data_IF_342417360612
#
_entry.id   IF_342417360612
#
_cell.length_a   1.000
_cell.length_b   1.000
_cell.length_c   1.000
_cell.angle_alpha   90.00
_cell.angle_beta   90.00
_cell.angle_gamma   90.00
#
_symmetry.space_group_name_H-M   'P 1'
#
loop_
_entity.id
_entity.type
_entity.pdbx_description
1 polymer ?
#
# COMPACT_ATOMS: atom_id res chain seq x y z
N UNK A 1 -40.47 -56.18 9.66
CA UNK A 1 -38.36 -56.27 10.01
C UNK A 1 -37.75 -57.02 9.28
N UNK A 2 -36.64 -56.93 8.82
CA UNK A 2 -36.14 -57.43 7.75
C UNK A 2 -34.44 -57.63 8.52
N UNK A 3 -34.04 -59.09 8.71
CA UNK A 3 -32.74 -59.56 9.09
C UNK A 3 -32.22 -59.78 7.82
N UNK A 4 -31.06 -59.58 6.97
CA UNK A 4 -30.51 -59.89 5.89
C UNK A 4 -29.37 -61.23 5.49
N UNK A 5 -30.10 -62.00 4.40
CA UNK A 5 -28.37 -62.60 4.00
C UNK A 5 -27.72 -61.92 2.82
N UNK A 6 -26.24 -61.90 3.25
CA UNK A 6 -25.09 -61.52 2.25
C UNK A 6 -25.07 -62.11 0.55
N UNK A 7 -25.80 -61.47 -0.20
CA UNK A 7 -25.10 -61.63 -1.54
C UNK A 7 -23.25 -61.65 -1.92
N UNK A 8 -22.83 -62.25 -2.11
CA UNK A 8 -21.39 -62.03 -2.69
C UNK A 8 -21.64 -62.02 -4.30
N UNK A 9 -21.61 -60.39 -4.62
CA UNK A 9 -20.73 -60.10 -5.79
C UNK A 9 -19.31 -59.73 -6.02
N UNK A 10 -18.92 -61.78 -7.34
CA UNK A 10 -17.66 -61.70 -7.01
C UNK A 10 -17.11 -60.52 -8.53
N UNK A 11 -16.77 -59.68 -8.25
CA UNK A 11 -16.05 -58.80 -9.05
C UNK A 11 -14.65 -58.92 -9.44
N UNK A 12 -14.58 -60.01 -11.08
CA UNK A 12 -13.60 -60.30 -11.87
C UNK A 12 -12.48 -59.42 -11.91
N UNK A 13 -11.23 -59.79 -11.39
CA UNK A 13 -10.17 -58.76 -11.41
C UNK A 13 -10.00 -58.62 -13.11
N UNK A 14 -9.06 -58.09 -13.76
CA UNK A 14 -8.60 -57.79 -14.64
C UNK A 14 -7.34 -57.69 -14.92
N UNK A 15 -6.43 -58.33 -15.88
CA UNK A 15 -5.00 -58.46 -16.59
C UNK A 15 -4.73 -56.98 -16.62
N UNK A 16 -4.01 -56.32 -16.30
CA UNK A 16 -3.65 -54.98 -16.93
C UNK A 16 -2.61 -54.69 -17.99
N UNK A 17 -2.51 -55.80 -18.37
CA UNK A 17 -1.03 -55.47 -19.53
C UNK A 17 -2.02 -55.98 -20.27
N UNK A 18 -2.80 -56.92 -20.40
CA UNK A 18 -3.89 -57.78 -21.91
C UNK A 18 -5.27 -57.06 -22.15
N UNK A 19 -5.79 -57.02 -20.88
CA UNK A 19 -6.89 -56.59 -20.63
C UNK A 19 -7.74 -57.86 -20.78
N UNK A 20 -7.86 -59.32 -21.25
CA UNK A 20 -8.68 -60.00 -20.72
C UNK A 20 -9.04 -60.34 -19.76
N UNK A 21 -10.10 -61.19 -19.74
CA UNK A 21 -10.57 -61.74 -18.63
C UNK A 21 -10.19 -63.35 -18.86
N UNK A 22 -9.84 -63.98 -17.48
CA UNK A 22 -8.89 -65.22 -17.06
C UNK A 22 -10.53 -66.16 -16.76
N UNK A 23 -10.11 -67.33 -17.57
CA UNK A 23 -11.00 -68.42 -17.27
C UNK A 23 -10.77 -68.81 -16.24
N UNK A 24 -11.84 -69.76 -15.24
CA UNK A 24 -11.73 -70.44 -14.24
C UNK A 24 -11.43 -71.42 -14.67
N UNK A 25 -10.70 -72.55 -14.17
CA UNK A 25 -10.59 -73.96 -14.36
C UNK A 25 -11.90 -75.35 -13.55
N UNK A 26 -12.48 -75.87 -14.44
CA UNK A 26 -13.18 -76.46 -13.91
C UNK A 26 -12.86 -77.82 -13.38
N UNK A 27 -13.59 -78.38 -12.24
CA UNK A 27 -13.29 -79.74 -11.78
C UNK A 27 -13.75 -80.50 -12.53
N UNK A 28 -13.08 -82.13 -12.74
CA UNK A 28 -14.17 -83.05 -13.10
C UNK A 28 -13.43 -84.32 -12.62
N UNK A 29 -14.36 -85.54 -12.45
CA UNK A 29 -13.50 -86.67 -11.72
C UNK A 29 -13.82 -88.63 -11.95
N UNK A 30 -13.01 -88.98 -11.66
CA UNK A 30 -13.18 -90.63 -12.12
C UNK A 30 -13.85 -91.49 -13.34
N UNK A 31 -13.36 -92.45 -13.82
CA UNK A 31 -13.75 -93.57 -14.28
C UNK A 31 -12.28 -94.50 -14.25
N UNK A 32 -12.35 -95.78 -14.14
CA UNK A 32 -11.93 -96.74 -13.75
C UNK A 32 -12.04 -97.80 -15.26
N UNK A 33 -11.65 -98.96 -15.24
CA UNK A 33 -10.18 -99.66 -15.64
C UNK A 33 -9.95 -100.29 -16.46
N UNK A 34 -8.72 -101.25 -16.82
CA UNK A 34 -8.60 -102.50 -17.83
C UNK A 34 -6.91 -103.22 -17.46
N UNK A 35 -6.95 -104.63 -16.98
CA UNK A 35 -6.50 -105.47 -17.36
C UNK A 35 -4.68 -105.56 -17.10
N UNK A 36 -4.25 -106.57 -16.41
CA UNK A 36 -3.43 -107.08 -16.88
C UNK A 36 -2.84 -108.00 -17.99
N UNK A 37 -1.40 -108.62 -18.48
CA UNK A 37 -1.10 -110.01 -18.49
C UNK A 37 0.09 -110.08 -17.54
N UNK A 38 0.25 -111.36 -17.29
CA UNK A 38 1.68 -111.57 -16.23
C UNK A 38 2.33 -112.54 -17.73
N UNK A 39 3.50 -112.59 -17.73
CA UNK A 39 4.82 -113.13 -18.13
C UNK A 39 5.94 -113.78 -16.45
N UNK A 40 6.38 -114.73 -17.16
CA UNK A 40 7.69 -115.97 -16.10
C UNK A 40 8.67 -115.49 -16.62
N UNK A 41 9.69 -115.27 -15.68
CA UNK A 41 11.20 -115.35 -16.39
C UNK A 41 12.15 -116.24 -16.38
N UNK A 42 12.94 -116.57 -17.45
CA UNK A 42 13.95 -117.67 -17.58
C UNK A 42 15.20 -117.56 -17.19
N UNK A 43 16.43 -118.58 -17.52
CA UNK A 43 17.54 -117.92 -16.60
C UNK A 43 18.63 -118.28 -17.46
N UNK A 44 19.78 -117.50 -17.31
CA UNK A 44 21.09 -116.60 -18.16
C UNK A 44 22.86 -117.64 -18.05
N UNK A 45 23.13 -116.98 -19.39
CA UNK A 45 24.71 -116.95 -19.65
C UNK A 45 25.04 -115.99 -20.32
N UNK A 46 26.39 -115.81 -21.02
CA UNK A 46 27.57 -115.56 -20.72
C UNK A 46 28.32 -114.88 -21.58
N UNK A 47 29.66 -113.95 -21.69
CA UNK A 47 31.02 -114.65 -20.89
C UNK A 47 31.94 -113.32 -20.82
N UNK A 48 33.43 -113.44 -20.19
CA UNK A 48 34.11 -112.26 -20.56
C UNK A 48 35.77 -112.86 -20.35
N UNK A 49 36.59 -112.29 -21.17
CA UNK A 49 37.93 -111.85 -20.66
C UNK A 49 39.04 -110.75 -20.65
N UNK A 50 39.87 -110.77 -20.04
CA UNK A 50 41.08 -109.78 -19.30
C UNK A 50 42.07 -108.99 -20.17
N UNK A 51 43.07 -108.12 -20.04
CA UNK A 51 44.09 -107.56 -20.31
C UNK A 51 44.92 -107.11 -19.08
N UNK A 52 46.56 -107.03 -19.61
CA UNK A 52 47.87 -106.78 -18.43
C UNK A 52 47.96 -105.45 -17.87
N UNK A 53 48.61 -105.50 -17.15
CA UNK A 53 49.29 -104.49 -16.01
C UNK A 53 50.19 -102.94 -16.11
N UNK A 54 51.32 -103.39 -17.29
CA UNK A 54 52.03 -102.12 -16.92
C UNK A 54 51.48 -100.82 -18.23
N UNK A 55 50.87 -101.61 -19.20
CA UNK A 55 49.97 -100.54 -19.71
C UNK A 55 49.17 -99.82 -18.53
N UNK A 56 48.30 -100.41 -18.29
CA UNK A 56 47.77 -98.99 -17.11
C UNK A 56 48.33 -98.40 -16.52
N UNK A 57 49.29 -98.62 -16.04
CA UNK A 57 49.97 -97.57 -15.01
C UNK A 57 50.48 -96.32 -16.00
N UNK A 58 51.13 -96.29 -17.28
CA UNK A 58 51.28 -95.34 -18.20
C UNK A 58 50.07 -94.65 -18.55
N UNK A 59 49.04 -95.43 -18.69
CA UNK A 59 48.13 -94.52 -18.91
C UNK A 59 47.15 -93.92 -17.66
N UNK A 60 47.27 -94.39 -16.34
CA UNK A 60 47.21 -93.48 -15.39
C UNK A 60 48.20 -91.89 -15.28
N UNK A 61 49.42 -92.38 -15.37
CA UNK A 61 50.53 -90.87 -15.55
C UNK A 61 49.73 -89.91 -16.20
N UNK A 62 49.35 -90.31 -17.74
CA UNK A 62 49.27 -89.83 -18.46
C UNK A 62 47.60 -88.93 -17.92
N UNK A 63 46.39 -89.54 -17.53
CA UNK A 63 45.57 -89.26 -17.02
C UNK A 63 45.34 -88.22 -15.54
N UNK A 64 46.53 -88.81 -14.51
CA UNK A 64 46.87 -87.51 -13.55
C UNK A 64 47.33 -85.98 -14.26
N UNK A 65 48.49 -85.87 -15.13
CA UNK A 65 49.01 -84.56 -15.68
C UNK A 65 47.25 -84.40 -16.56
N UNK A 66 46.99 -85.05 -17.42
CA UNK A 66 45.84 -84.03 -18.48
C UNK A 66 44.41 -83.67 -17.20
N UNK A 67 44.19 -84.02 -16.01
CA UNK A 67 43.32 -84.24 -14.73
C UNK A 67 43.83 -82.60 -14.13
N UNK A 68 45.13 -82.92 -13.87
CA UNK A 68 45.62 -81.21 -13.52
C UNK A 68 45.90 -80.41 -14.21
N UNK A 69 45.94 -80.21 -15.45
CA UNK A 69 45.94 -79.08 -16.28
C UNK A 69 44.22 -78.97 -16.57
N UNK A 70 43.45 -79.65 -16.81
CA UNK A 70 42.16 -79.05 -16.12
C UNK A 70 41.69 -78.78 -15.13
N UNK A 71 42.13 -78.95 -14.20
CA UNK A 71 42.02 -78.43 -13.08
C UNK A 71 42.27 -77.25 -12.47
N UNK A 72 43.42 -77.03 -13.38
CA UNK A 72 43.82 -75.12 -13.12
C UNK A 72 42.98 -74.24 -14.09
N UNK A 73 42.31 -75.10 -15.24
CA UNK A 73 41.68 -74.61 -15.94
C UNK A 73 40.03 -74.32 -15.81
N UNK A 74 39.84 -75.30 -14.74
CA UNK A 74 38.60 -74.79 -13.86
C UNK A 74 38.48 -73.86 -12.77
N UNK A 75 39.91 -73.50 -12.37
CA UNK A 75 39.95 -72.51 -11.16
C UNK A 75 40.06 -71.57 -11.73
N UNK A 76 40.51 -71.54 -12.85
CA UNK A 76 41.12 -69.45 -13.82
C UNK A 76 39.69 -69.49 -14.33
N UNK A 77 38.27 -70.05 -14.95
CA UNK A 77 37.52 -69.70 -15.33
C UNK A 77 36.37 -69.41 -14.46
N UNK A 78 36.48 -70.17 -12.84
CA UNK A 78 35.83 -69.90 -11.60
C UNK A 78 36.56 -68.57 -11.41
N UNK A 79 37.51 -68.07 -11.22
CA UNK A 79 37.69 -66.77 -10.84
C UNK A 79 37.21 -65.62 -11.71
N UNK A 80 37.33 -65.90 -13.18
CA UNK A 80 36.29 -65.16 -14.20
C UNK A 80 35.04 -65.05 -13.90
N UNK A 81 34.74 -65.85 -13.03
CA UNK A 81 32.92 -65.91 -13.29
C UNK A 81 32.69 -65.16 -11.89
N UNK A 82 33.54 -65.35 -10.79
CA UNK A 82 33.96 -64.50 -9.28
C UNK A 82 33.76 -63.14 -9.36
N UNK A 83 34.73 -62.71 -10.85
CA UNK A 83 34.63 -61.38 -11.53
C UNK A 83 33.43 -60.82 -12.08
N UNK A 84 32.44 -61.61 -12.91
CA UNK A 84 31.38 -61.05 -13.66
C UNK A 84 30.40 -61.26 -12.54
N UNK A 85 30.24 -62.06 -11.25
CA UNK A 85 29.29 -61.89 -10.53
C UNK A 85 29.74 -60.70 -9.54
N UNK A 86 30.72 -59.97 -9.04
CA UNK A 86 30.94 -58.77 -8.53
C UNK A 86 30.44 -57.50 -9.53
N UNK A 87 30.71 -57.37 -10.83
CA UNK A 87 29.57 -56.72 -11.67
C UNK A 87 28.49 -56.81 -12.17
N UNK A 88 27.64 -57.74 -11.88
CA UNK A 88 26.50 -57.98 -11.71
C UNK A 88 25.80 -57.90 -10.35
N UNK A 89 26.54 -57.83 -9.00
CA UNK A 89 26.03 -56.91 -8.16
C UNK A 89 26.89 -55.38 -8.32
N UNK A 90 27.38 -54.74 -9.06
CA UNK A 90 27.66 -53.30 -8.94
C UNK A 90 26.07 -53.06 -9.73
N UNK A 91 25.87 -53.79 -11.23
CA UNK A 91 25.18 -53.28 -11.95
C UNK A 91 23.61 -53.61 -11.37
N UNK A 92 23.59 -54.04 -10.84
CA UNK A 92 22.13 -54.29 -9.17
C UNK A 92 22.36 -53.22 -8.79
N UNK A 93 23.44 -52.62 -7.98
CA UNK A 93 22.84 -51.63 -7.07
C UNK A 93 22.76 -50.49 -8.10
N UNK A 94 23.55 -50.20 -8.92
CA UNK A 94 23.11 -48.82 -9.92
C UNK A 94 21.65 -48.43 -10.25
N UNK A 95 21.08 -50.00 -11.07
CA UNK A 95 19.69 -50.23 -11.30
C UNK A 95 18.94 -49.90 -10.03
N UNK A 96 18.50 -49.97 -9.14
CA UNK A 96 18.17 -49.72 -7.36
C UNK A 96 18.33 -48.00 -7.56
N UNK A 97 19.63 -47.88 -7.51
CA UNK A 97 19.42 -46.13 -7.53
C UNK A 97 18.87 -45.72 -8.18
N UNK A 98 19.17 -46.23 -9.49
CA UNK A 98 18.38 -45.09 -10.93
C UNK A 98 16.60 -45.51 -11.08
N UNK A 99 16.43 -46.70 -10.21
CA UNK A 99 14.81 -46.89 -10.08
C UNK A 99 14.15 -45.77 -9.07
N UNK A 100 15.35 -45.68 -7.82
CA UNK A 100 14.43 -45.00 -6.49
C UNK A 100 14.70 -43.57 -7.30
N UNK A 101 15.91 -43.10 -7.59
CA UNK A 101 15.77 -42.02 -8.32
C UNK A 101 14.93 -41.31 -9.82
N UNK A 102 14.14 -42.22 -10.27
CA UNK A 102 13.01 -42.13 -11.27
C UNK A 102 11.36 -41.98 -10.54
N UNK A 103 11.84 -42.76 -9.17
CA UNK A 103 10.59 -42.96 -8.06
C UNK A 103 10.06 -41.37 -7.85
N UNK A 104 11.42 -40.67 -7.39
CA UNK A 104 11.24 -39.52 -6.67
C UNK A 104 11.29 -38.37 -7.96
N UNK A 105 11.84 -38.27 -9.51
CA UNK A 105 11.38 -37.60 -10.32
C UNK A 105 9.93 -37.36 -10.41
N UNK A 106 9.55 -39.00 -10.33
CA UNK A 106 7.77 -39.24 -10.28
C UNK A 106 7.22 -38.65 -9.19
N UNK A 107 6.89 -38.49 -8.69
CA UNK A 107 6.97 -37.57 -7.46
C UNK A 107 6.79 -35.83 -8.10
N UNK A 108 8.31 -35.80 -8.12
CA UNK A 108 8.06 -34.21 -7.89
C UNK A 108 7.57 -33.65 -9.47
N UNK A 109 7.53 -34.92 -10.75
CA UNK A 109 6.69 -34.37 -11.96
C UNK A 109 4.76 -33.62 -11.24
N UNK A 110 4.35 -35.15 -10.28
CA UNK A 110 3.27 -35.31 -9.92
C UNK A 110 2.82 -34.15 -8.58
N UNK A 111 3.90 -33.60 -8.04
CA UNK A 111 3.45 -32.19 -7.38
C UNK A 111 3.26 -30.85 -8.10
N UNK A 112 4.38 -31.03 -9.56
CA UNK A 112 3.96 -29.64 -10.01
C UNK A 112 2.60 -30.02 -11.06
N UNK A 113 2.02 -31.16 -11.47
CA UNK A 113 0.46 -31.28 -12.06
C UNK A 113 -0.01 -30.95 -11.25
N UNK A 114 -0.28 -31.14 -9.70
CA UNK A 114 -1.22 -30.31 -8.60
C UNK A 114 -0.74 -28.85 -8.64
N UNK A 115 -0.22 -28.28 -8.58
CA UNK A 115 0.95 -27.04 -8.90
C UNK A 115 0.02 -26.58 -9.85
N UNK A 116 -0.02 -26.99 -10.86
CA UNK A 116 -0.68 -26.48 -12.26
C UNK A 116 -2.25 -26.29 -12.01
N UNK A 117 -2.65 -27.40 -11.66
CA UNK A 117 -3.88 -27.60 -11.55
C UNK A 117 -4.56 -25.97 -10.34
N UNK A 118 -4.06 -26.00 -9.56
CA UNK A 118 -4.25 -25.18 -8.34
C UNK A 118 -3.84 -23.72 -9.14
N UNK A 119 -2.89 -23.49 -9.80
CA UNK A 119 -2.46 -22.46 -10.53
C UNK A 119 -3.47 -21.56 -11.43
N UNK A 120 -4.33 -22.96 -12.53
CA UNK A 120 -5.12 -22.94 -13.24
C UNK A 120 -6.78 -22.22 -12.41
N UNK A 121 -6.60 -23.18 -11.68
CA UNK A 121 -7.90 -22.37 -10.91
C UNK A 121 -8.07 -20.64 -10.12
N UNK A 122 -6.42 -20.30 -9.39
CA UNK A 122 -6.62 -19.08 -9.13
C UNK A 122 -6.30 -17.88 -10.33
N UNK A 123 -6.12 -18.65 -11.77
CA UNK A 123 -6.35 -17.88 -12.86
C UNK A 123 -7.82 -17.58 -13.31
N UNK A 124 -8.34 -18.40 -13.28
CA UNK A 124 -10.16 -18.60 -13.80
C UNK A 124 -10.51 -18.04 -11.90
N UNK A 125 -10.21 -17.96 -11.16
CA UNK A 125 -11.08 -16.78 -9.91
C UNK A 125 -10.55 -15.39 -9.79
N UNK A 126 -9.49 -15.17 -10.39
CA UNK A 126 -9.12 -13.84 -10.83
C UNK A 126 -10.01 -13.54 -12.13
N UNK A 127 -10.27 -14.15 -13.17
CA UNK A 127 -11.04 -13.78 -14.23
C UNK A 127 -11.96 -13.55 -13.77
N UNK A 128 -12.95 -13.82 -12.94
CA UNK A 128 -14.20 -14.17 -12.46
C UNK A 128 -13.96 -12.86 -11.62
N UNK A 129 -13.21 -12.93 -11.05
CA UNK A 129 -13.39 -11.32 -10.34
C UNK A 129 -13.18 -10.41 -10.82
N UNK A 130 -12.18 -10.19 -11.90
CA UNK A 130 -12.10 -8.62 -13.03
C UNK A 130 -13.42 -8.45 -13.69
N UNK A 131 -14.14 -9.75 -14.19
CA UNK A 131 -15.79 -9.34 -14.56
C UNK A 131 -16.80 -8.91 -13.73
N UNK A 132 -16.55 -9.40 -12.39
CA UNK A 132 -17.63 -8.29 -11.26
C UNK A 132 -17.30 -7.12 -11.18
N UNK A 133 -15.72 -6.68 -11.31
CA UNK A 133 -15.42 -5.37 -10.98
C UNK A 133 -15.48 -4.72 -12.34
N UNK A 134 -15.72 -5.35 -13.46
CA UNK A 134 -15.90 -4.61 -14.74
C UNK A 134 -17.60 -4.39 -14.57
N UNK A 135 -18.63 -5.53 -14.28
CA UNK A 135 -19.90 -5.10 -14.19
C UNK A 135 -20.35 -4.05 -13.20
N UNK A 136 -19.84 -4.16 -11.72
CA UNK A 136 -19.84 -3.23 -10.72
C UNK A 136 -19.64 -1.67 -11.39
N UNK A 137 -18.29 -1.69 -11.82
CA UNK A 137 -18.12 -0.07 -12.62
C UNK A 137 -19.02 0.20 -13.96
N UNK A 138 -19.31 -0.54 -14.15
CA UNK A 138 -21.02 -0.31 -15.50
C UNK A 138 -22.28 -0.03 -14.87
N UNK A 139 -22.76 -0.76 -13.79
CA UNK A 139 -24.00 -0.37 -13.15
C UNK A 139 -23.49 0.84 -12.44
N UNK A 140 -22.75 0.93 -11.77
CA UNK A 140 -21.98 2.40 -10.83
C UNK A 140 -22.05 3.57 -12.07
N UNK A 141 -21.27 3.24 -12.85
CA UNK A 141 -21.46 4.10 -14.46
C UNK A 141 -22.87 4.57 -15.06
N UNK A 142 -23.86 4.40 -14.86
CA UNK A 142 -25.32 3.87 -14.99
C UNK A 142 -25.88 4.62 -13.54
N UNK A 143 -25.88 4.16 -12.77
CA UNK A 143 -26.24 5.16 -12.12
C UNK A 143 -26.06 6.29 -11.63
N UNK A 144 -24.23 7.03 -12.00
CA UNK A 144 -23.97 7.95 -12.22
C UNK A 144 -24.83 9.18 -13.61
N UNK A 145 -24.84 8.04 -14.43
CA UNK A 145 -25.74 8.66 -15.71
C UNK A 145 -26.78 9.37 -14.98
N UNK A 146 -27.83 8.41 -14.44
CA UNK A 146 -28.92 8.80 -14.34
C UNK A 146 -29.17 9.83 -12.96
N UNK A 147 -28.55 9.68 -12.34
CA UNK A 147 -28.38 11.38 -11.43
C UNK A 147 -27.56 12.71 -12.11
N UNK A 148 -26.62 12.24 -13.12
CA UNK A 148 -26.64 13.68 -14.03
C UNK A 148 -27.74 14.40 -14.53
N UNK A 149 -28.56 12.96 -15.50
CA UNK A 149 -29.88 13.59 -15.96
C UNK A 149 -30.77 13.91 -14.68
N UNK A 150 -30.76 13.32 -13.87
CA UNK A 150 -32.11 13.68 -12.70
C UNK A 150 -31.81 15.36 -12.00
N UNK A 151 -30.35 15.90 -12.43
CA UNK A 151 -29.67 17.05 -11.76
C UNK A 151 -29.98 17.67 -13.02
N UNK A 152 -30.31 17.73 -14.36
CA UNK A 152 -30.16 18.66 -15.16
C UNK A 152 -28.73 18.78 -15.39
N UNK A 153 -27.39 17.75 -15.73
CA UNK A 153 -25.75 18.14 -15.91
C UNK A 153 -25.58 17.89 -17.56
N UNK A 154 -26.51 17.84 -18.12
CA UNK A 154 -26.75 17.16 -19.64
C UNK A 154 -25.97 18.68 -20.81
N UNK A 155 -25.09 19.43 -19.85
CA UNK A 155 -24.19 20.46 -21.15
C UNK A 155 -22.89 19.36 -21.77
N UNK A 156 -22.80 19.85 -22.95
CA UNK A 156 -21.83 18.28 -23.67
C UNK A 156 -20.39 18.81 -23.50
N UNK A 157 -19.81 18.43 -22.06
CA UNK A 157 -19.05 18.83 -21.40
C UNK A 157 -17.73 17.91 -22.13
N UNK A 158 -17.49 17.82 -23.07
CA UNK A 158 -16.64 16.15 -23.63
C UNK A 158 -15.21 16.52 -23.41
N UNK A 159 -14.77 16.62 -21.85
CA UNK A 159 -13.08 16.83 -21.23
C UNK A 159 -12.78 15.78 -21.68
N UNK A 160 -11.90 15.41 -22.50
CA UNK A 160 -10.60 14.76 -23.10
C UNK A 160 -9.30 14.98 -22.23
N UNK A 161 -9.31 14.50 -20.95
CA UNK A 161 -8.22 14.88 -20.20
C UNK A 161 -6.98 14.70 -21.75
N UNK A 162 -6.24 15.56 -21.48
CA UNK A 162 -4.65 15.34 -22.23
C UNK A 162 -3.73 14.46 -21.38
N UNK A 163 -2.89 13.76 -22.73
CA UNK A 163 -1.87 12.57 -21.97
C UNK A 163 -1.12 12.74 -21.71
N UNK A 164 -0.48 14.11 -21.03
CA UNK A 164 0.31 15.02 -20.78
C UNK A 164 -0.20 15.22 -19.22
N UNK A 165 -1.38 15.34 -19.20
CA UNK A 165 -2.02 15.39 -17.93
C UNK A 165 -2.08 13.96 -17.19
N UNK A 166 -1.98 13.25 -17.89
CA UNK A 166 -2.51 11.94 -17.23
C UNK A 166 -0.98 11.51 -17.02
N UNK A 167 -0.28 11.46 -17.42
CA UNK A 167 1.71 11.25 -17.49
C UNK A 167 1.63 12.02 -16.29
N UNK A 168 1.67 13.68 -16.42
CA UNK A 168 1.95 14.02 -14.78
C UNK A 168 1.58 14.20 -13.75
N UNK A 169 -0.01 13.40 -13.42
CA UNK A 169 -0.22 12.71 -12.45
C UNK A 169 -0.03 11.37 -12.14
N UNK A 170 0.44 10.64 -13.18
CA UNK A 170 0.66 9.53 -12.73
C UNK A 170 1.81 9.29 -12.27
N UNK A 171 2.72 10.22 -12.64
CA UNK A 171 4.01 10.54 -12.19
C UNK A 171 4.26 11.31 -11.07
N UNK A 172 3.55 12.34 -10.65
CA UNK A 172 3.33 13.08 -9.22
C UNK A 172 2.64 12.38 -8.31
N UNK A 173 1.58 11.96 -8.57
CA UNK A 173 0.75 11.21 -7.42
C UNK A 173 1.04 10.31 -6.27
N UNK A 174 1.84 8.90 -6.79
CA UNK A 174 2.93 8.39 -5.89
C UNK A 174 4.00 9.23 -5.10
N UNK A 175 4.39 10.36 -5.53
CA UNK A 175 5.58 10.71 -4.90
C UNK A 175 4.87 11.56 -4.18
N UNK A 176 3.70 12.09 -4.04
CA UNK A 176 2.81 13.52 -3.45
C UNK A 176 3.39 13.43 -1.94
N UNK A 177 3.40 14.89 -1.24
CA UNK A 177 3.03 14.05 -0.12
C UNK A 177 1.32 14.95 1.05
N UNK A 178 1.36 14.56 2.06
CA UNK A 178 -0.42 14.88 2.57
C UNK A 178 0.23 16.29 2.90
N UNK A 179 1.12 16.89 3.01
CA UNK A 179 1.58 18.66 3.17
C UNK A 179 2.56 18.35 1.73
N UNK A 180 1.97 19.89 1.10
CA UNK A 180 2.58 19.96 -0.10
C UNK A 180 4.37 20.67 0.28
N UNK A 181 4.68 20.81 1.37
CA UNK A 181 5.95 21.03 1.55
C UNK A 181 6.95 20.38 1.85
N UNK A 182 7.64 21.08 1.50
CA UNK A 182 9.23 20.16 1.27
C UNK A 182 10.27 20.73 2.80
N UNK A 183 9.86 21.63 3.33
CA UNK A 183 10.60 22.64 4.20
C UNK A 183 9.34 22.99 4.84
N UNK A 184 9.85 23.15 6.62
CA UNK A 184 8.89 23.90 7.40
C UNK A 184 9.92 24.71 8.15
N UNK A 185 9.83 26.06 8.31
CA UNK A 185 10.49 27.31 9.33
C UNK A 185 9.75 27.82 10.15
N UNK A 186 10.07 28.01 11.47
CA UNK A 186 9.43 28.07 12.38
C UNK A 186 10.24 28.90 13.29
N UNK A 187 9.49 30.40 13.25
CA UNK A 187 10.22 31.26 13.62
C UNK A 187 9.45 31.89 15.48
N UNK A 188 9.86 31.40 16.38
CA UNK A 188 8.78 32.00 18.08
C UNK A 188 9.81 33.43 18.32
N UNK A 189 8.93 34.86 18.13
CA UNK A 189 9.63 35.93 18.43
C UNK A 189 9.27 36.43 20.21
N UNK A 190 9.81 37.05 21.13
CA UNK A 190 9.21 37.08 22.55
C UNK A 190 10.11 38.80 22.83
N UNK A 191 9.98 39.38 23.52
CA UNK A 191 10.55 40.82 23.68
C UNK A 191 12.19 39.94 24.93
N UNK A 192 13.15 40.69 25.23
CA UNK A 192 14.13 40.43 25.74
C UNK A 192 13.74 41.20 27.20
N UNK A 193 13.15 42.27 27.14
CA UNK A 193 12.90 42.92 28.18
C UNK A 193 11.15 42.38 29.24
N UNK A 194 10.87 40.79 28.66
CA UNK A 194 9.56 40.38 28.45
C UNK A 194 9.37 40.16 30.04
N UNK A 195 8.46 40.72 30.88
CA UNK A 195 7.78 40.64 32.17
C UNK A 195 6.85 39.51 32.20
N UNK A 196 6.52 38.78 31.29
CA UNK A 196 4.68 38.01 31.45
C UNK A 196 5.50 35.93 32.13
N UNK A 197 6.53 35.93 31.89
CA UNK A 197 7.29 34.59 32.69
C UNK A 197 6.93 33.71 32.01
N UNK A 198 6.64 33.72 30.38
CA UNK A 198 6.11 32.69 29.60
C UNK A 198 7.24 31.97 28.90
N UNK A 199 8.00 32.16 29.50
CA UNK A 199 9.43 31.60 28.65
C UNK A 199 8.87 29.71 28.47
N UNK A 200 8.73 28.76 29.42
CA UNK A 200 8.74 27.60 30.16
C UNK A 200 7.20 27.56 29.19
N UNK A 201 6.73 27.89 28.46
CA UNK A 201 5.59 27.33 27.48
C UNK A 201 6.03 27.94 26.51
N UNK A 202 6.96 28.57 26.00
CA UNK A 202 7.68 28.68 24.73
C UNK A 202 8.34 27.57 24.38
N UNK A 203 9.10 27.19 25.35
CA UNK A 203 10.00 26.49 25.01
C UNK A 203 9.81 24.66 25.00
N UNK A 204 8.34 24.69 25.88
CA UNK A 204 7.38 23.41 25.38
C UNK A 204 6.81 23.74 23.99
N UNK A 205 6.48 24.80 23.64
CA UNK A 205 6.03 24.84 22.24
C UNK A 205 7.03 24.31 20.93
N UNK A 206 8.42 25.21 21.82
CA UNK A 206 9.63 24.95 20.50
C UNK A 206 9.88 23.24 20.45
N UNK A 207 10.01 22.95 21.60
CA UNK A 207 10.04 21.07 22.30
C UNK A 207 9.02 20.26 20.72
N UNK A 208 7.66 20.72 21.06
CA UNK A 208 6.99 20.19 19.93
C UNK A 208 7.32 20.25 18.53
N UNK A 209 6.97 21.52 18.00
CA UNK A 209 7.14 21.52 16.66
C UNK A 209 8.89 20.71 16.33
N UNK A 210 9.96 21.02 16.99
CA UNK A 210 10.92 20.42 16.73
C UNK A 210 10.69 18.74 16.96
N UNK A 211 10.48 18.01 17.72
CA UNK A 211 10.72 16.62 17.92
C UNK A 211 9.39 16.09 17.50
N UNK A 212 8.35 16.63 17.54
CA UNK A 212 7.07 15.88 17.34
C UNK A 212 6.59 16.21 15.70
N UNK A 213 7.25 17.26 15.12
CA UNK A 213 6.96 17.57 13.76
C UNK A 213 8.29 17.39 13.00
N UNK A 214 9.50 17.53 13.80
CA UNK A 214 10.68 17.71 12.76
C UNK A 214 10.88 19.48 12.02
N UNK A 215 10.65 19.99 12.20
CA UNK A 215 10.44 21.54 12.05
C UNK A 215 11.41 22.36 11.97
N UNK A 216 11.87 23.28 11.59
CA UNK A 216 13.30 23.89 11.52
C UNK A 216 12.89 24.80 12.38
N UNK A 217 13.11 24.64 14.07
CA UNK A 217 12.88 25.91 14.75
C UNK A 217 13.57 26.90 15.52
N UNK A 218 13.38 28.10 15.26
CA UNK A 218 14.36 29.21 16.34
C UNK A 218 13.48 30.06 16.96
N UNK A 219 14.15 30.71 18.01
CA UNK A 219 13.93 31.28 19.04
C UNK A 219 14.35 32.95 18.96
N UNK A 220 13.72 34.16 18.86
CA UNK A 220 14.47 35.63 18.36
C UNK A 220 13.97 36.15 19.65
N UNK A 221 14.98 36.67 20.22
CA UNK A 221 14.49 38.08 21.39
C UNK A 221 14.72 39.40 20.61
N UNK A 222 13.31 40.48 21.11
CA UNK A 222 13.13 41.13 20.22
C UNK A 222 13.75 42.23 21.10
N UNK A 223 15.02 43.34 20.89
CA UNK A 223 15.48 44.22 21.41
C UNK A 223 14.97 45.61 22.03
N UNK A 224 14.78 46.08 23.08
CA UNK A 224 14.41 47.65 23.50
C UNK A 224 14.69 48.29 22.64
N UNK A 225 15.57 48.25 22.25
CA UNK A 225 16.46 49.46 20.81
C UNK A 225 16.27 48.66 19.55
N UNK A 226 15.57 49.88 19.12
CA UNK A 226 15.15 49.54 17.52
C UNK A 226 14.41 48.18 17.33
N UNK A 227 13.39 47.95 17.96
CA UNK A 227 12.88 46.85 17.62
C UNK A 227 12.01 46.24 16.26
N UNK A 228 11.62 47.05 15.52
CA UNK A 228 11.08 47.33 14.49
C UNK A 228 11.70 46.58 13.42
N UNK A 229 13.36 47.52 13.53
CA UNK A 229 14.82 47.15 12.56
C UNK A 229 14.78 45.92 12.37
N UNK A 230 15.55 45.39 14.40
CA UNK A 230 15.83 44.20 14.22
C UNK A 230 14.79 43.10 13.72
N UNK A 231 13.44 43.33 14.52
CA UNK A 231 12.77 42.00 13.95
C UNK A 231 12.45 42.05 12.28
N UNK A 232 11.97 42.94 11.78
CA UNK A 232 11.93 42.75 10.37
C UNK A 232 13.14 42.75 9.62
N UNK A 233 14.22 42.25 10.15
CA UNK A 233 15.81 42.10 9.52
C UNK A 233 15.83 40.43 9.39
N UNK A 234 15.42 39.91 10.82
CA UNK A 234 15.35 38.39 11.01
C UNK A 234 14.52 37.85 10.28
N UNK A 235 12.94 38.51 10.57
CA UNK A 235 11.80 38.04 9.39
C UNK A 235 12.10 37.73 8.11
N UNK A 236 12.54 38.97 7.34
CA UNK A 236 13.41 38.71 6.04
C UNK A 236 14.43 37.29 6.24
N UNK A 237 15.18 37.62 6.60
CA UNK A 237 16.30 36.20 7.07
C UNK A 237 15.44 34.65 6.91
N UNK A 238 14.35 34.77 8.01
CA UNK A 238 14.04 33.71 8.28
C UNK A 238 13.12 33.11 7.15
N UNK A 239 12.38 34.01 5.94
CA UNK A 239 11.41 33.65 4.83
C UNK A 239 12.51 33.15 3.92
N UNK A 240 13.55 33.67 3.98
CA UNK A 240 15.39 33.88 3.11
C UNK A 240 14.68 33.90 1.36
N UNK A 241 14.53 32.18 0.77
CA UNK A 241 14.17 32.09 -0.39
C UNK A 241 12.39 32.52 -0.71
N UNK A 242 11.70 32.29 0.05
CA UNK A 242 10.04 32.51 0.10
C UNK A 242 9.74 31.55 -0.58
N UNK A 243 10.49 30.23 -0.81
CA UNK A 243 9.73 29.24 -1.72
C UNK A 243 8.63 28.76 -1.38
N UNK A 244 7.60 28.33 -2.46
CA UNK A 244 6.34 28.32 -2.69
C UNK A 244 5.84 26.53 -1.91
N UNK A 245 7.12 25.83 -1.98
CA UNK A 245 7.78 24.90 -0.96
C UNK A 245 7.86 24.56 0.64
N UNK A 246 7.40 25.76 1.00
CA UNK A 246 8.00 26.19 2.43
C UNK A 246 6.94 27.03 2.96
N UNK A 247 6.42 26.22 4.32
CA UNK A 247 5.58 26.67 5.49
C UNK A 247 6.37 27.24 6.35
N UNK A 248 6.09 28.83 6.60
CA UNK A 248 6.79 29.58 7.18
C UNK A 248 5.34 29.80 8.62
N UNK A 249 5.73 29.38 9.66
CA UNK A 249 5.38 29.16 11.17
C UNK A 249 6.07 30.35 11.83
N UNK A 250 5.04 31.74 12.22
CA UNK A 250 5.70 32.45 12.95
C UNK A 250 4.51 33.08 14.37
N UNK A 251 5.31 33.29 15.16
CA UNK A 251 4.79 33.10 16.34
C UNK A 251 4.82 34.34 17.43
N UNK A 252 4.33 35.13 17.52
CA UNK A 252 4.33 36.11 18.82
C UNK A 252 3.90 35.94 19.87
N UNK A 253 4.73 35.97 21.13
CA UNK A 253 3.94 35.92 22.16
C UNK A 253 4.67 37.16 23.51
N UNK A 254 4.09 38.16 23.82
CA UNK A 254 4.37 39.06 24.72
C UNK A 254 2.76 39.87 24.40
N UNK A 255 3.54 41.55 24.98
CA UNK A 255 2.16 42.40 24.97
C UNK A 255 1.61 42.96 24.21
N UNK A 256 0.25 43.14 24.15
CA UNK A 256 -0.14 43.63 22.75
C UNK A 256 -0.90 44.11 22.92
N UNK A 257 -1.46 45.59 22.51
CA UNK A 257 -2.15 46.92 22.62
C UNK A 257 -2.86 47.44 21.07
N UNK A 258 -3.86 48.61 21.07
CA UNK A 258 -4.19 49.02 19.87
C UNK A 258 -3.71 50.38 20.40
N UNK A 259 -3.52 51.56 19.43
CA UNK A 259 -2.80 52.73 19.84
C UNK A 259 -4.03 53.58 19.91
N UNK A 260 -4.35 54.42 20.54
CA UNK A 260 -5.70 55.41 20.66
C UNK A 260 -6.08 56.09 19.57
N UNK A 261 -4.35 57.17 18.85
CA UNK A 261 -4.97 57.93 18.04
C UNK A 261 -4.81 57.46 16.45
N UNK A 262 -4.25 56.09 16.54
CA UNK A 262 -3.68 55.76 14.71
C UNK A 262 -4.64 54.09 14.20
N UNK A 263 -5.43 53.78 15.55
CA UNK A 263 -5.70 52.23 15.89
C UNK A 263 -4.79 50.93 15.60
N UNK A 264 -3.34 51.38 15.16
CA UNK A 264 -2.10 50.64 14.78
C UNK A 264 -2.20 49.44 15.78
N UNK A 265 -1.97 47.60 15.79
CA UNK A 265 -1.84 47.22 17.07
C UNK A 265 -0.59 47.20 17.30
N UNK A 266 0.18 47.21 18.27
CA UNK A 266 1.20 47.43 19.20
C UNK A 266 1.54 46.50 20.06
N UNK A 267 2.65 46.07 19.77
CA UNK A 267 3.68 44.80 20.53
C UNK A 267 4.12 45.72 21.19
N UNK A 268 4.62 45.24 22.47
CA UNK A 268 5.48 45.75 23.31
C UNK A 268 5.95 45.18 24.76
N UNK A 269 7.48 45.42 24.78
CA UNK A 269 7.79 44.19 26.23
C UNK A 269 7.97 44.35 27.39
N UNK A 270 7.21 45.28 27.77
CA UNK A 270 6.44 45.30 29.08
C UNK A 270 4.52 46.42 29.13
N UNK A 271 4.45 46.68 30.05
CA UNK A 271 3.37 47.50 30.02
C UNK A 271 3.82 49.38 29.62
N UNK A 272 4.97 49.48 29.88
CA UNK A 272 5.41 50.86 30.19
C UNK A 272 6.85 50.53 29.65
N UNK A 273 6.87 50.06 28.49
CA UNK A 273 8.26 48.77 28.09
C UNK A 273 8.46 49.75 26.18
N UNK A 274 9.45 49.50 25.80
CA UNK A 274 9.79 49.83 24.54
C UNK A 274 8.23 48.78 23.70
N UNK A 275 8.39 49.59 22.48
CA UNK A 275 6.83 49.13 21.48
C UNK A 275 7.21 49.34 20.03
N UNK A 276 6.38 48.52 19.11
CA UNK A 276 6.02 48.79 17.46
C UNK A 276 5.35 48.50 17.11
N UNK A 277 4.74 48.76 15.87
CA UNK A 277 3.71 48.56 15.36
C UNK A 277 3.93 47.05 14.97
N UNK A 278 2.89 45.83 14.79
CA UNK A 278 3.11 44.64 14.48
C UNK A 278 2.87 44.51 12.98
N UNK A 279 1.95 45.29 12.22
CA UNK A 279 1.75 45.76 11.08
C UNK A 279 2.57 45.01 9.97
N UNK A 280 3.98 45.77 9.57
CA UNK A 280 4.87 45.51 8.65
C UNK A 280 5.80 44.24 9.42
N UNK A 281 5.61 43.71 9.88
CA UNK A 281 5.83 41.77 10.58
C UNK A 281 4.33 41.09 9.29
N UNK A 282 3.47 41.53 10.27
CA UNK A 282 2.60 40.49 9.00
C UNK A 282 2.55 40.79 7.73
N UNK A 283 2.72 42.03 6.96
CA UNK A 283 2.94 42.24 5.41
C UNK A 283 3.90 41.53 4.73
N UNK A 284 5.17 41.36 5.78
CA UNK A 284 6.76 40.54 5.22
C UNK A 284 6.63 39.04 5.03
N UNK A 285 5.12 38.71 5.74
CA UNK A 285 5.20 37.04 5.99
C UNK A 285 3.78 37.09 4.59
N UNK A 286 2.61 38.08 4.49
CA UNK A 286 1.51 38.09 3.39
C UNK A 286 2.23 38.08 2.02
N UNK A 287 2.70 38.67 2.23
CA UNK A 287 3.77 39.18 0.50
C UNK A 287 4.73 37.61 -0.08
N UNK A 288 5.00 37.26 0.78
CA UNK A 288 5.50 35.81 0.24
C UNK A 288 4.87 34.72 -0.04
N UNK A 289 5.92 34.31 -1.08
CA UNK A 289 5.37 33.06 -2.28
C UNK A 289 4.84 31.53 -0.98
N UNK A 290 6.02 31.56 -0.19
CA UNK A 290 5.29 30.60 0.68
C UNK A 290 4.09 30.72 1.25
N UNK A 291 3.43 30.04 2.33
CA UNK A 291 2.36 30.00 2.92
C UNK A 291 2.98 30.44 4.51
N UNK A 292 1.83 31.04 5.04
CA UNK A 292 2.22 31.47 6.45
C UNK A 292 0.82 31.22 7.52
N UNK A 293 1.24 30.91 8.68
CA UNK A 293 0.94 30.25 9.85
C UNK A 293 1.04 31.41 10.65
N UNK A 294 0.40 32.29 11.18
CA UNK A 294 1.03 33.30 12.07
C UNK A 294 -0.13 32.75 13.36
N UNK A 295 0.88 33.12 14.91
CA UNK A 295 0.42 32.20 16.03
C UNK A 295 0.79 33.60 17.03
N UNK A 296 -0.33 34.15 17.36
CA UNK A 296 -0.33 35.61 18.17
C UNK A 296 -1.22 35.05 19.83
N UNK A 297 -0.01 35.30 20.48
CA UNK A 297 -0.61 35.01 22.34
C UNK A 297 -0.71 36.04 22.37
N UNK A 298 -1.30 37.30 22.43
CA UNK A 298 -1.28 38.48 22.96
C UNK A 298 -2.73 39.31 23.10
N UNK A 299 -2.90 40.38 23.88
CA UNK A 299 -3.71 40.99 23.99
C UNK A 299 -4.61 41.81 23.02
N UNK A 300 -5.74 41.87 22.44
CA UNK A 300 -6.28 42.37 21.12
C UNK A 300 -5.67 41.86 20.15
N UNK A 301 -5.24 40.54 19.88
CA UNK A 301 -4.37 39.94 18.63
C UNK A 301 -5.11 39.72 17.46
N UNK A 302 -6.80 39.72 17.32
CA UNK A 302 -7.62 39.92 16.60
C UNK A 302 -7.20 41.03 15.54
N UNK A 303 -7.48 42.28 16.24
CA UNK A 303 -7.25 43.77 15.33
C UNK A 303 -5.91 43.71 14.91
N UNK A 304 -4.94 42.63 14.68
CA UNK A 304 -3.68 42.67 13.77
C UNK A 304 -4.50 42.29 12.36
N UNK A 305 -5.21 41.43 12.24
CA UNK A 305 -6.18 40.58 11.15
C UNK A 305 -6.36 41.12 9.76
N UNK A 306 -6.02 42.68 9.91
CA UNK A 306 -6.00 43.55 8.41
C UNK A 306 -5.25 42.71 7.53
N UNK A 307 -5.80 41.97 6.23
CA UNK A 307 -5.13 41.83 5.24
C UNK A 307 -5.28 42.80 4.37
N UNK A 308 -3.81 43.28 3.83
CA UNK A 308 -3.55 44.65 3.14
C UNK A 308 -3.57 44.35 1.31
N UNK A 309 -4.58 43.81 0.42
CA UNK A 309 -4.41 43.02 -0.19
C UNK A 309 -2.81 42.37 -1.12
N UNK A 310 -2.60 41.12 -0.64
CA UNK A 310 -1.98 40.10 -0.80
C UNK A 310 -1.49 40.04 -2.53
N UNK A 311 -0.33 39.51 -2.87
CA UNK A 311 -0.26 38.38 -4.01
C UNK A 311 -1.09 37.37 -4.21
N UNK A 312 -1.68 36.75 -5.64
CA UNK A 312 -2.14 35.71 -5.80
C UNK A 312 -1.49 34.35 -5.93
N UNK A 313 -1.26 33.72 -4.87
CA UNK A 313 -0.49 32.51 -4.62
C UNK A 313 0.04 32.07 -3.43
N UNK A 314 -0.22 32.06 -2.55
CA UNK A 314 0.28 31.93 -1.25
C UNK A 314 -1.04 31.58 -0.18
N UNK A 315 -1.31 31.00 0.93
CA UNK A 315 -2.25 31.07 1.78
C UNK A 315 -1.57 31.92 3.44
N UNK A 316 -2.04 32.58 3.83
CA UNK A 316 -1.73 32.90 5.36
C UNK A 316 -2.51 32.75 5.89
N UNK A 317 -2.85 32.40 7.16
CA UNK A 317 -3.62 31.69 8.30
C UNK A 317 -3.64 32.23 9.34
N UNK A 318 -4.06 33.11 10.38
CA UNK A 318 -3.88 33.66 11.64
C UNK A 318 -4.50 32.96 12.91
N UNK A 319 -3.77 32.13 13.82
CA UNK A 319 -4.68 32.30 14.99
C UNK A 319 -4.27 32.98 15.93
N UNK A 320 -5.13 33.57 16.79
CA UNK A 320 -5.49 34.50 17.85
C UNK A 320 -5.64 34.06 19.25
N UNK A 321 -5.35 34.28 19.80
CA UNK A 321 -5.28 33.90 21.65
C UNK A 321 -6.58 34.47 22.41
N UNK A 322 -6.78 35.79 21.47
CA UNK A 322 -7.94 36.38 21.55
C UNK A 322 -8.68 37.27 20.68
N UNK A 323 -9.66 37.39 20.68
CA UNK A 323 -11.03 38.77 20.32
C UNK A 323 -10.56 39.69 19.67
N UNK A 324 -11.20 41.07 19.42
CA UNK A 324 -11.10 42.21 19.53
C UNK A 324 -11.36 42.26 20.98
N UNK A 325 -10.66 43.39 21.79
CA UNK A 325 -10.92 43.84 23.05
C UNK A 325 -11.28 43.14 24.26
N UNK A 326 -9.84 41.72 24.15
CA UNK A 326 -10.11 41.00 25.35
C UNK A 326 -8.75 40.88 25.66
N UNK A 327 -8.04 40.90 27.05
CA UNK A 327 -7.08 40.37 27.82
C UNK A 327 -6.90 38.59 28.11
N UNK A 328 -5.51 38.14 27.62
CA UNK A 328 -5.14 37.13 27.83
C UNK A 328 -4.68 36.83 29.12
N UNK A 329 -4.27 35.53 29.32
CA UNK A 329 -3.75 35.22 31.11
C UNK A 329 -2.89 33.96 30.50
N UNK A 330 -1.51 33.79 31.04
CA UNK A 330 -1.07 32.72 31.49
C UNK A 330 -1.05 31.92 32.24
N UNK A 331 -0.08 31.17 32.28
CA UNK A 331 -0.90 29.61 32.99
C UNK A 331 -1.37 28.65 32.13
N UNK A 332 -1.42 27.39 32.95
CA UNK A 332 -1.65 25.99 32.29
C UNK A 332 -3.01 26.11 31.32
N UNK A 333 -3.74 26.66 31.43
CA UNK A 333 -4.86 27.21 30.79
C UNK A 333 -5.22 28.29 29.83
N UNK A 334 -3.69 28.19 29.11
CA UNK A 334 -3.54 29.57 28.28
C UNK A 334 -4.08 28.82 26.96
N UNK A 335 -4.03 30.20 25.98
CA UNK A 335 -3.94 29.50 24.93
C UNK A 335 -2.82 29.10 24.07
N UNK A 336 -1.66 29.10 24.31
CA UNK A 336 -0.43 28.75 24.05
C UNK A 336 -0.05 27.05 24.72
N UNK A 337 -0.94 26.79 25.86
CA UNK A 337 -0.49 25.70 26.38
C UNK A 337 -1.43 25.06 26.07
N UNK A 338 -2.67 25.38 25.79
CA UNK A 338 -3.75 23.94 24.93
C UNK A 338 -3.19 23.65 23.76
N UNK A 339 -2.76 24.88 22.72
CA UNK A 339 -2.20 25.22 21.61
C UNK A 339 -1.16 23.82 21.28
N UNK A 340 -0.12 23.65 22.28
CA UNK A 340 1.05 23.01 22.86
C UNK A 340 0.23 21.84 22.82
N UNK A 341 -0.19 21.51 23.74
CA UNK A 341 -1.42 19.90 24.31
C UNK A 341 -2.06 19.28 22.45
N UNK A 342 -2.82 20.01 21.60
CA UNK A 342 -3.45 19.60 20.61
C UNK A 342 -2.11 19.85 19.81
N UNK A 343 -1.40 20.12 19.28
CA UNK A 343 0.08 19.84 18.16
C UNK A 343 0.66 18.60 18.92
N UNK A 344 0.72 18.30 20.00
CA UNK A 344 1.52 17.46 19.98
C UNK A 344 0.15 16.17 20.36
N UNK A 345 -0.48 16.22 20.54
CA UNK A 345 -1.74 14.88 19.98
C UNK A 345 -1.82 14.69 18.63
N UNK A 346 -2.26 15.65 17.81
CA UNK A 346 -2.14 15.63 16.77
C UNK A 346 -0.63 15.44 15.27
N UNK A 347 0.36 15.74 16.24
CA UNK A 347 1.28 14.39 15.72
C UNK A 347 1.71 12.96 15.42
N UNK A 348 1.06 12.77 16.35
CA UNK A 348 0.38 11.24 16.85
C UNK A 348 -0.66 11.01 16.05
N UNK A 349 -1.28 11.47 15.48
CA UNK A 349 -2.89 11.10 14.46
C UNK A 349 -2.22 11.25 13.18
N UNK A 350 -1.27 12.22 12.35
CA UNK A 350 -1.14 12.63 11.23
C UNK A 350 -1.68 13.74 11.07
N UNK A 351 -1.82 14.32 9.61
CA UNK A 351 -1.86 15.62 9.21
C UNK A 351 -3.11 16.13 9.78
N UNK A 352 -3.44 17.57 10.37
CA UNK A 352 -4.30 17.87 11.10
C UNK A 352 -4.59 19.06 10.17
N UNK A 353 -5.45 19.99 10.11
CA UNK A 353 -5.67 21.23 9.40
C UNK A 353 -5.50 22.63 10.63
N UNK A 354 -5.15 23.62 10.21
CA UNK A 354 -5.75 24.33 11.19
C UNK A 354 -6.53 25.10 11.70
N UNK A 355 -7.75 24.50 10.47
CA UNK A 355 -8.71 25.21 10.75
C UNK A 355 -9.35 23.73 12.03
N UNK A 356 -8.66 22.33 12.38
CA UNK A 356 -9.51 21.50 13.31
C UNK A 356 -8.29 21.48 14.16
N UNK A 357 -6.80 22.13 14.56
CA UNK A 357 -5.98 22.17 15.24
C UNK A 357 -7.00 23.51 16.10
N UNK A 358 -7.40 24.37 15.55
CA UNK A 358 -8.17 25.78 16.39
C UNK A 358 -9.39 24.74 16.92
N UNK A 359 -10.24 24.57 16.20
CA UNK A 359 -11.26 23.45 16.84
C UNK A 359 -10.90 22.94 18.28
N UNK A 360 -10.09 21.98 18.14
CA UNK A 360 -9.74 21.32 19.02
C UNK A 360 -9.24 22.13 20.23
N UNK A 361 -8.58 23.25 19.82
CA UNK A 361 -7.80 24.30 21.14
C UNK A 361 -9.12 25.25 21.56
N UNK A 362 -10.33 25.80 20.94
CA UNK A 362 -11.45 25.81 21.60
C UNK A 362 -12.33 25.13 22.36
N UNK A 363 -12.14 23.71 21.72
CA UNK A 363 -13.28 22.48 22.50
C UNK A 363 -12.41 22.86 23.63
N UNK A 364 -11.20 22.35 24.01
CA UNK A 364 -9.78 22.22 25.06
C UNK A 364 -10.05 23.61 26.23
N UNK A 365 -10.41 24.92 25.83
CA UNK A 365 -10.08 25.90 26.42
C UNK A 365 -11.61 26.27 26.89
N UNK A 366 -12.93 25.55 26.09
CA UNK A 366 -14.39 25.88 26.55
C UNK A 366 -14.65 24.65 27.20
N UNK A 367 -13.97 23.43 27.77
CA UNK A 367 -14.17 22.53 28.45
C UNK A 367 -13.77 22.79 29.95
N UNK A 368 -12.41 23.58 29.82
CA UNK A 368 -11.85 23.93 31.35
C UNK A 368 -12.72 24.51 32.53
N UNK A 369 -12.32 23.87 33.74
CA UNK A 369 -13.28 24.95 34.82
C UNK A 369 -13.52 26.06 35.00
N UNK A 370 -12.42 27.06 34.11
CA UNK A 370 -11.89 28.26 33.82
C UNK A 370 -12.60 29.10 32.85
N UNK A 371 -13.40 28.76 31.94
CA UNK A 371 -13.82 28.84 30.69
C UNK A 371 -14.74 29.98 30.71
N UNK A 372 -15.44 30.54 31.81
CA UNK A 372 -15.94 31.88 32.00
C UNK A 372 -14.71 33.04 31.83
N UNK A 373 -13.73 32.77 32.21
CA UNK A 373 -12.43 33.84 31.90
C UNK A 373 -11.43 33.93 31.13
N UNK A 374 -11.61 32.83 30.34
CA UNK A 374 -10.87 32.47 29.45
C UNK A 374 -11.26 33.01 27.72
N UNK A 375 -10.13 34.24 27.48
CA UNK A 375 -10.45 34.49 26.15
C UNK A 375 -10.84 33.10 24.92
N UNK A 376 -11.44 33.82 24.05
CA UNK A 376 -12.42 33.08 23.19
C UNK A 376 -10.81 33.39 22.18
N UNK A 377 -10.09 32.61 21.65
CA UNK A 377 -9.33 32.56 20.44
C UNK A 377 -10.29 32.70 18.75
N UNK A 378 -9.31 33.45 18.65
CA UNK A 378 -10.31 33.58 17.11
C UNK A 378 -8.90 33.15 15.86
N UNK A 379 -9.68 32.87 14.51
CA UNK A 379 -9.12 32.15 13.13
C UNK A 379 -9.42 32.97 12.66
N UNK A 380 -8.88 33.70 11.61
CA UNK A 380 -8.92 34.22 10.12
C UNK A 380 -7.84 33.50 8.91
N UNK A 381 -8.31 33.47 8.09
CA UNK A 381 -7.97 33.30 6.84
C UNK A 381 -7.51 34.78 6.26
N UNK A 382 -5.85 35.51 5.99
CA UNK A 382 -5.42 37.11 5.85
C UNK A 382 -4.89 36.69 4.39
N UNK A 383 -4.50 35.73 3.31
CA UNK A 383 -4.40 35.46 2.16
C UNK A 383 -5.22 34.27 1.89
N UNK A 384 -5.60 33.88 0.72
CA UNK A 384 -6.54 33.18 0.02
C UNK A 384 -6.10 32.99 -1.11
N UNK A 385 -5.77 31.68 -1.84
CA UNK A 385 -5.70 31.01 -3.12
C UNK A 385 -6.98 30.89 -3.84
N UNK A 386 -7.82 30.58 -3.15
CA UNK A 386 -9.51 30.62 -3.27
C UNK A 386 -9.09 29.20 -3.30
N UNK A 387 -8.73 27.94 -3.87
CA UNK A 387 -8.44 26.77 -3.74
C UNK A 387 -8.02 25.95 -2.64
N UNK A 388 -7.69 26.61 -1.33
CA UNK A 388 -7.47 26.11 -0.07
C UNK A 388 -8.24 26.41 0.81
N UNK A 389 -9.18 25.65 1.75
CA UNK A 389 -9.88 25.65 2.53
C UNK A 389 -8.99 26.12 4.50
N UNK A 390 -7.73 25.24 3.89
CA UNK A 390 -6.65 25.64 5.27
C UNK A 390 -5.54 24.82 5.34
N UNK A 391 -4.58 25.75 5.34
CA UNK A 391 -2.93 24.96 5.95
C UNK A 391 -2.87 24.04 6.53
N UNK A 392 -2.31 22.93 6.20
CA UNK A 392 -2.00 21.70 6.76
C UNK A 392 -1.04 21.32 7.59
N UNK A 393 -1.32 21.11 8.78
CA UNK A 393 0.29 20.62 9.83
C UNK A 393 -0.09 18.90 9.55
N UNK A 394 1.54 18.61 9.55
CA UNK A 394 2.09 17.12 9.69
C UNK A 394 3.69 17.03 9.99
N UNK A 395 3.99 16.05 10.89
CA UNK A 395 5.75 15.78 11.12
C UNK A 395 5.82 15.83 9.46
N UNK A 396 7.35 16.66 9.25
CA UNK A 396 8.00 16.10 7.94
C UNK A 396 8.68 14.52 8.55
N UNK A 397 8.45 14.08 7.53
CA UNK A 397 9.31 12.64 7.42
C UNK A 397 10.04 12.65 7.55
N UNK A 398 11.57 11.91 7.78
CA UNK A 398 12.63 12.04 7.98
C UNK A 398 13.16 12.07 6.82
N UNK A 399 14.38 12.55 6.41
CA UNK A 399 15.16 12.21 5.08
C UNK A 399 15.40 10.53 4.99
N UNK A 400 14.44 9.95 3.62
CA UNK A 400 14.32 8.65 3.80
C UNK A 400 16.05 8.10 3.58
N UNK A 401 16.68 7.65 4.55
CA UNK A 401 17.45 6.58 4.31
C UNK A 401 17.29 5.36 3.60
N UNK A 402 17.32 4.53 2.50
CA UNK A 402 17.19 3.83 1.39
C UNK A 402 16.61 2.71 1.91
N UNK A 403 15.85 2.51 2.44
CA UNK A 403 15.41 1.39 2.85
C UNK A 403 13.95 0.55 2.04
N UNK A 404 14.47 -0.30 1.21
CA UNK A 404 13.55 -1.03 0.16
C UNK A 404 12.29 -1.67 0.77
N UNK A 405 11.27 -0.38 1.34
CA UNK A 405 9.81 -1.10 1.73
C UNK A 405 9.26 -1.94 1.13
N UNK A 406 9.22 -3.08 0.99
CA UNK A 406 8.31 -4.00 0.35
C UNK A 406 7.22 -3.78 1.47
N UNK A 407 5.75 -4.06 0.90
CA UNK A 407 5.07 -3.71 1.24
C UNK A 407 4.24 -4.83 2.59
N UNK A 408 4.38 -4.64 3.61
CA UNK A 408 3.73 -5.53 4.73
C UNK A 408 2.00 -5.57 4.35
N UNK A 409 1.55 -6.54 3.80
CA UNK A 409 -0.05 -6.54 4.01
C UNK A 409 -0.60 -6.72 5.61
N UNK A 410 -0.81 -5.89 6.35
CA UNK A 410 -1.66 -6.04 7.70
C UNK A 410 -2.33 -4.83 8.11
N UNK A 411 -4.11 -4.61 7.59
CA UNK A 411 -5.00 -4.39 8.22
C UNK A 411 -6.36 -4.45 7.14
N UNK A 412 -7.50 -4.73 7.92
CA UNK A 412 -8.69 -5.08 7.21
C UNK A 412 -9.55 -3.85 7.06
N UNK A 413 -8.38 -2.96 6.34
CA UNK A 413 -9.15 -1.82 5.57
C UNK A 413 -9.92 -1.26 4.72
N UNK A 414 -10.96 -1.18 4.81
CA UNK A 414 -12.56 -0.82 3.93
C UNK A 414 -12.10 0.45 2.59
N UNK A 415 -11.39 0.00 1.76
CA UNK A 415 -10.99 1.03 0.85
C UNK A 415 -12.25 1.68 0.38
N UNK A 416 -12.72 2.85 0.43
CA UNK A 416 -13.90 3.50 0.54
C UNK A 416 -13.32 4.54 -1.25
N UNK A 417 -13.96 3.91 -1.74
CA UNK A 417 -13.70 4.68 -3.72
C UNK A 417 -14.63 5.62 -3.40
N UNK A 418 -14.48 7.18 -3.95
CA UNK A 418 -15.18 8.04 -4.09
C UNK A 418 -15.44 8.40 -5.64
N UNK A 419 -16.23 8.59 -6.25
CA UNK A 419 -16.57 9.17 -7.74
C UNK A 419 -17.10 10.53 -7.58
N UNK A 420 -16.11 11.23 -8.33
CA UNK A 420 -16.59 12.79 -7.89
C UNK A 420 -16.05 13.66 -9.84
N UNK A 421 -17.75 13.93 -9.96
CA UNK A 421 -17.69 14.37 -10.93
C UNK A 421 -17.56 15.86 -10.83
N UNK A 422 -16.88 16.45 -11.98
CA UNK A 422 -16.50 17.51 -12.00
C UNK A 422 -17.68 18.59 -13.18
N UNK A 423 -18.24 19.39 -12.43
CA UNK A 423 -19.23 20.28 -13.64
C UNK A 423 -18.56 21.84 -13.61
N UNK A 424 -17.95 21.88 -15.05
CA UNK A 424 -18.00 23.14 -15.15
C UNK A 424 -18.76 24.32 -15.92
N UNK A 425 -18.62 25.30 -15.44
CA UNK A 425 -19.82 26.82 -15.53
C UNK A 425 -18.79 27.69 -16.66
N UNK A 426 -19.37 28.31 -17.72
CA UNK A 426 -18.80 29.26 -18.59
C UNK A 426 -16.96 29.60 -17.64
N UNK A 427 -16.24 28.87 -18.70
CA UNK A 427 -14.84 29.10 -18.37
C UNK A 427 -13.84 27.92 -20.16
N UNK A 428 -13.22 28.45 -20.72
CA UNK A 428 -12.29 28.00 -21.78
C UNK A 428 -11.30 26.56 -20.89
N UNK A 429 -11.04 25.81 -21.50
CA UNK A 429 -10.37 24.69 -20.48
C UNK A 429 -8.68 24.55 -20.93
N UNK A 430 -8.09 25.47 -21.42
CA UNK A 430 -6.35 26.16 -21.53
C UNK A 430 -5.99 25.52 -21.20
N UNK A 431 -5.84 25.47 -19.68
CA UNK A 431 -5.04 24.81 -18.36
C UNK A 431 -6.16 24.23 -17.84
N UNK A 432 -5.44 22.61 -17.99
CA UNK A 432 -5.57 21.80 -16.92
C UNK A 432 -4.37 21.99 -15.99
N UNK A 433 -3.66 22.35 -15.48
CA UNK A 433 -2.76 22.64 -14.73
C UNK A 433 -3.26 22.63 -13.05
N UNK A 434 -4.67 23.46 -13.22
CA UNK A 434 -5.13 24.06 -12.39
C UNK A 434 -5.78 22.60 -11.51
N UNK A 435 -6.45 21.73 -12.00
CA UNK A 435 -6.97 20.62 -11.79
C UNK A 435 -5.41 19.33 -11.27
N UNK A 436 -4.67 19.51 -12.23
CA UNK A 436 -3.47 18.82 -11.54
C UNK A 436 -2.59 19.26 -10.13
N UNK A 437 -2.94 20.11 -9.96
CA UNK A 437 -2.05 21.04 -8.84
C UNK A 437 -3.31 20.23 -7.45
N UNK A 438 -4.54 20.76 -7.75
CA UNK A 438 -5.86 19.82 -7.11
C UNK A 438 -5.20 18.48 -6.90
N UNK A 439 -5.41 17.83 -8.08
CA UNK A 439 -5.36 16.20 -7.81
C UNK A 439 -3.77 16.17 -6.88
N UNK A 440 -2.69 16.65 -7.16
CA UNK A 440 -1.34 16.40 -6.56
C UNK A 440 -1.90 17.07 -5.10
N UNK A 441 -2.63 17.59 -4.68
CA UNK A 441 -3.01 18.53 -3.04
C UNK A 441 -3.89 17.00 -2.46
N UNK A 442 -4.25 16.06 -2.91
CA UNK A 442 -4.98 14.86 -2.30
C UNK A 442 -4.53 14.27 -0.89
N UNK A 443 -5.26 14.24 -0.03
CA UNK A 443 -4.95 14.00 1.00
C UNK A 443 -4.43 12.50 1.11
N UNK A 444 -3.37 11.59 1.92
CA UNK A 444 -2.62 11.05 1.84
C UNK A 444 -3.44 9.54 2.02
N UNK A 445 -4.65 9.44 2.31
CA UNK A 445 -5.29 8.17 2.73
C UNK A 445 -6.39 7.89 1.18
N UNK A 446 -6.24 8.90 0.36
CA UNK A 446 -6.41 8.65 -1.11
C UNK A 446 -5.32 7.66 -2.23
N UNK A 447 -5.41 6.00 -2.00
CA UNK A 447 -4.27 5.67 -2.52
C UNK A 447 -4.21 5.54 -4.40
N UNK A 448 -5.19 6.12 -5.03
CA UNK A 448 -5.12 6.60 -6.17
C UNK A 448 -6.02 7.21 -6.55
N UNK A 449 -5.54 8.09 -8.11
CA UNK A 449 -6.95 8.49 -9.13
C UNK A 449 -7.14 8.30 -9.90
N UNK A 450 -8.69 7.73 -10.52
CA UNK A 450 -8.67 7.03 -11.70
C UNK A 450 -9.54 8.35 -12.89
N UNK A 451 -8.87 8.88 -13.71
CA UNK A 451 -9.76 9.59 -14.65
C UNK A 451 -10.42 8.78 -15.69
N UNK A 452 -11.88 9.21 -15.26
CA UNK A 452 -12.88 8.46 -16.48
C UNK A 452 -13.26 9.42 -17.13
N UNK A 453 -13.92 8.82 -18.38
CA UNK A 453 -14.60 9.82 -19.67
C UNK A 453 -16.06 9.81 -19.24
N UNK A 454 -17.06 9.79 -18.73
CA UNK A 454 -18.24 10.04 -19.30
C UNK A 454 -18.88 10.26 -20.10
N UNK A 455 -19.23 9.88 -21.66
CA UNK A 455 -20.11 10.37 -23.01
C UNK A 455 -21.33 10.40 -22.59
N UNK A 456 -21.95 11.72 -22.20
CA UNK A 456 -22.71 11.98 -22.23
C UNK A 456 -23.53 12.38 -23.29
N UNK A 457 -24.85 11.19 -24.05
CA UNK A 457 -24.96 11.38 -25.05
C UNK A 457 -26.69 11.72 -25.13
N UNK A 458 -26.53 13.11 -25.61
CA UNK A 458 -28.06 13.90 -25.65
C UNK A 458 -28.93 12.90 -26.40
N UNK A 459 -30.15 12.36 -26.16
CA UNK A 459 -31.20 12.03 -27.16
C UNK A 459 -31.66 12.93 -27.45
N UNK A 460 -31.50 13.54 -28.78
CA UNK A 460 -32.62 14.19 -29.74
C UNK A 460 -33.94 13.61 -29.57
N UNK A 461 -35.04 13.85 -29.54
CA UNK A 461 -36.33 13.48 -28.57
C UNK A 461 -36.95 13.34 -30.63
N UNK A 462 -37.21 12.30 -30.89
CA UNK A 462 -37.54 12.01 -32.78
C UNK A 462 -39.28 12.17 -32.32
N UNK A 463 -39.79 13.37 -32.42
CA UNK A 463 -41.00 14.24 -32.39
C UNK A 463 -41.60 13.09 -34.03
N UNK A 464 -41.73 12.03 -33.87
CA UNK A 464 -42.43 11.86 -35.20
C UNK A 464 -43.91 12.11 -35.16
N UNK A 465 -43.97 13.15 -36.24
CA UNK A 465 -44.99 14.56 -36.53
C UNK A 465 -46.15 13.36 -37.29
N UNK A 466 -47.29 13.06 -36.61
CA UNK A 466 -48.48 12.47 -37.31
C UNK A 466 -49.47 13.78 -37.93
N UNK A 467 -48.60 13.58 -38.93
CA UNK A 467 -49.34 14.93 -39.76
C UNK A 467 -50.72 13.83 -40.35
N UNK A 468 -51.80 15.05 -39.83
CA UNK A 468 -53.16 14.55 -40.21
C UNK A 468 -53.33 14.84 -42.04
N UNK A 469 -53.99 14.19 -42.70
CA UNK A 469 -54.58 14.32 -43.96
C UNK A 469 -55.69 14.88 -43.64
N UNK A 470 -56.01 16.27 -44.29
CA UNK A 470 -57.21 17.01 -44.55
C UNK A 470 -57.56 17.32 -45.74
N UNK A 471 -58.47 16.86 -46.81
CA UNK A 471 -58.73 16.82 -48.16
C UNK A 471 -59.08 18.66 -48.30
N UNK A 472 -59.08 19.15 -48.99
CA UNK A 472 -59.72 20.78 -48.99
C UNK A 472 -59.28 20.89 -51.16
N UNK A 473 -60.09 20.90 -51.71
CA UNK A 473 -60.17 21.19 -53.30
C UNK A 473 -60.03 22.66 -53.74
N UNK A 474 -59.36 22.63 -54.29
CA UNK A 474 -59.61 23.72 -55.44
C UNK A 474 -60.67 24.79 -55.89
N UNK A 475 -60.07 25.36 -56.33
CA UNK A 475 -59.88 26.07 -57.41
C UNK A 475 -58.73 27.38 -57.88
#
# INVERSE_FOLDING_TARGET
>A
MTGGVKKRTNTRARDPATGRFCSAPKPESTSQPKAQPKTQPADPATAANSVSKEQYNTLLDKIHRDKEGYLEELKREKSKFEQKEKEVEGYKREIARLTESSTDTYRQMQELEDKLVLFKKVEQQKQEAEEIIIQEKEERGTQLQEMVRKYGLEENCGIAWDDNFKEKLKKGFPGRRTNCYTSVKVLIAQWASDDLGVSEEVDKLMSVFKHSYSFNVAKFSIPDLEPGNALSSRVRDFIGDGSPDTLLIFAYNGHGSIEKNSHNAIWSGRRQGPRMPCNGIQTLLEDSESDALLLYDTCHSANIAISLNPPAGSVTELVAACGFETVTRMGDNSFMSALTQELSSAATQGAVSVSRLYNRVLARLRNTRNHKTNATPVRCTLVSDDDRTSIMLEPLLPPLVTVSHQYSECSNEVNAVYNIVIVKRGLEMDDTSVFLKWLLRAPSNVLDVQLHRINIQKQTSSNGGLEYENDGHEP
#
